data_IF_300598765854
#
_entry.id   IF_300598765854
#
_cell.length_a   1.000
_cell.length_b   1.000
_cell.length_c   1.000
_cell.angle_alpha   90.00
_cell.angle_beta   90.00
_cell.angle_gamma   90.00
#
_symmetry.space_group_name_H-M   'P 1'
#
loop_
_entity.id
_entity.type
_entity.pdbx_description
1 polymer ?
#
# COMPACT_ATOMS: atom_id res chain seq x y z
N UNK A 1 -50.23 -35.66 5.93
CA UNK A 1 -50.20 -36.31 6.80
C UNK A 1 -49.81 -37.89 6.58
N UNK A 2 -49.54 -38.41 7.33
CA UNK A 2 -49.41 -39.94 7.84
C UNK A 2 -47.88 -40.52 7.65
N UNK A 3 -47.36 -41.16 8.59
CA UNK A 3 -46.38 -42.04 8.63
C UNK A 3 -46.39 -43.38 9.35
N UNK A 4 -45.76 -44.05 8.64
CA UNK A 4 -45.21 -45.06 9.30
C UNK A 4 -44.34 -46.12 8.22
N UNK A 5 -42.97 -45.96 9.19
CA UNK A 5 -42.76 -47.38 10.25
C UNK A 5 -42.70 -48.66 10.02
N UNK A 6 -41.69 -49.03 10.13
CA UNK A 6 -41.32 -50.05 11.13
C UNK A 6 -39.87 -50.67 10.77
N UNK A 7 -39.58 -51.13 11.54
CA UNK A 7 -38.11 -52.26 11.91
C UNK A 7 -37.98 -53.21 12.36
N UNK A 8 -37.08 -53.87 11.71
CA UNK A 8 -36.52 -55.31 11.96
C UNK A 8 -35.22 -55.79 11.75
N UNK A 9 -34.47 -55.82 13.15
CA UNK A 9 -32.82 -56.48 13.42
C UNK A 9 -32.71 -57.73 13.62
N UNK A 10 -31.85 -58.36 13.09
CA UNK A 10 -30.90 -59.07 13.59
C UNK A 10 -31.17 -60.96 13.54
N UNK A 11 -30.33 -61.87 13.09
CA UNK A 11 -29.55 -62.68 14.08
C UNK A 11 -28.36 -63.78 13.44
N UNK A 12 -27.16 -63.13 13.53
CA UNK A 12 -25.87 -63.98 14.16
C UNK A 12 -25.79 -65.55 13.50
N UNK A 13 -24.79 -65.81 13.04
CA UNK A 13 -23.61 -67.06 13.17
C UNK A 13 -22.60 -66.69 13.80
N UNK A 14 -22.22 -67.36 15.01
CA UNK A 14 -20.99 -68.18 15.52
C UNK A 14 -20.16 -68.68 14.80
N UNK A 15 -19.26 -68.86 14.86
CA UNK A 15 -18.15 -69.67 14.98
C UNK A 15 -16.67 -69.68 15.28
N UNK A 16 -16.42 -70.18 16.20
CA UNK A 16 -15.35 -70.48 17.26
C UNK A 16 -13.68 -70.42 16.84
N UNK A 17 -12.99 -70.00 17.70
CA UNK A 17 -11.21 -69.65 17.86
C UNK A 17 -10.53 -71.38 17.22
N UNK A 18 -9.34 -70.57 16.90
CA UNK A 18 -8.32 -70.53 17.82
C UNK A 18 -6.93 -69.83 17.32
N UNK A 19 -6.08 -69.24 18.38
CA UNK A 19 -4.49 -68.11 18.39
C UNK A 19 -3.93 -68.93 17.61
N UNK A 20 -2.88 -68.38 16.88
CA UNK A 20 -1.88 -67.11 17.83
C UNK A 20 -0.82 -66.49 16.28
N UNK A 21 0.25 -65.40 16.50
CA UNK A 21 0.70 -64.86 17.98
C UNK A 21 0.70 -63.71 17.60
N UNK A 22 1.36 -62.82 18.67
CA UNK A 22 1.93 -61.59 18.86
C UNK A 22 2.79 -61.39 17.66
N UNK A 23 2.41 -60.07 17.06
CA UNK A 23 3.38 -58.86 16.81
C UNK A 23 3.28 -57.67 17.29
N UNK A 24 4.47 -57.93 17.74
CA UNK A 24 5.25 -56.28 18.42
C UNK A 24 5.22 -54.97 18.09
N UNK A 25 4.25 -54.61 19.04
CA UNK A 25 4.37 -53.03 18.66
C UNK A 25 6.00 -52.58 18.11
N UNK A 26 6.14 -51.40 17.14
CA UNK A 26 7.63 -50.96 17.32
C UNK A 26 7.08 -49.79 18.45
N UNK A 27 8.23 -49.61 19.52
CA UNK A 27 8.43 -48.08 19.79
C UNK A 27 7.67 -47.15 19.24
N UNK A 28 6.84 -46.40 19.46
CA UNK A 28 6.81 -44.59 19.58
C UNK A 28 7.67 -44.24 20.13
N UNK A 29 8.80 -43.63 19.41
CA UNK A 29 9.24 -42.51 19.07
C UNK A 29 8.19 -41.13 19.14
N UNK A 30 8.07 -40.55 20.21
CA UNK A 30 7.17 -40.01 20.39
C UNK A 30 8.49 -38.47 19.60
N UNK A 31 8.74 -38.37 18.41
CA UNK A 31 9.62 -37.18 18.07
C UNK A 31 8.34 -35.71 18.39
N UNK A 32 9.43 -35.27 19.55
CA UNK A 32 8.59 -34.04 19.82
C UNK A 32 8.85 -33.46 18.64
N UNK A 33 7.38 -32.21 18.25
CA UNK A 33 6.70 -31.35 17.54
C UNK A 33 7.86 -30.20 17.16
N UNK A 34 8.93 -30.20 16.91
CA UNK A 34 9.81 -29.20 16.67
C UNK A 34 9.02 -27.94 16.36
N UNK A 35 9.09 -26.76 17.18
CA UNK A 35 8.47 -26.01 17.50
C UNK A 35 8.36 -25.12 16.10
N UNK A 36 7.76 -25.19 14.77
CA UNK A 36 7.76 -24.14 13.42
C UNK A 36 8.42 -22.93 14.38
N UNK A 37 9.47 -22.77 13.01
CA UNK A 37 10.01 -21.26 13.77
C UNK A 37 8.96 -20.11 12.98
N UNK A 38 8.66 -19.17 13.67
CA UNK A 38 7.81 -18.13 13.76
C UNK A 38 7.70 -17.65 12.50
N UNK A 39 7.29 -17.78 11.46
CA UNK A 39 6.65 -16.97 10.52
C UNK A 39 7.36 -15.39 10.26
N UNK A 40 8.44 -14.55 9.89
CA UNK A 40 8.68 -13.68 10.20
C UNK A 40 7.68 -12.48 10.31
N UNK A 41 7.50 -11.91 10.98
CA UNK A 41 6.30 -10.66 10.79
C UNK A 41 6.57 -9.51 9.70
N UNK A 42 5.60 -9.48 9.28
CA UNK A 42 5.88 -8.19 7.78
C UNK A 42 5.81 -7.22 8.58
N UNK A 43 6.59 -6.39 8.25
CA UNK A 43 6.65 -4.92 8.58
C UNK A 43 5.08 -4.23 8.37
N UNK A 44 4.83 -3.44 9.59
CA UNK A 44 3.55 -2.90 9.53
C UNK A 44 3.92 -1.89 8.07
N UNK A 45 2.72 -2.01 7.26
CA UNK A 45 3.08 -1.08 6.28
C UNK A 45 2.68 0.31 6.21
N UNK A 46 2.26 1.12 7.29
CA UNK A 46 2.45 2.14 7.50
C UNK A 46 4.32 2.98 8.04
N UNK A 47 4.99 1.88 7.90
CA UNK A 47 6.02 1.89 8.55
C UNK A 47 7.01 3.07 7.31
N UNK A 48 8.07 3.58 7.44
CA UNK A 48 8.76 4.15 6.62
C UNK A 48 9.58 3.33 6.08
N UNK A 49 9.64 3.22 4.49
CA UNK A 49 10.26 1.83 4.02
C UNK A 49 12.12 2.64 4.03
N UNK A 50 12.99 1.84 4.15
CA UNK A 50 14.36 1.50 3.52
C UNK A 50 14.30 2.13 2.31
N UNK A 51 15.66 3.65 2.04
CA UNK A 51 15.72 3.65 0.72
C UNK A 51 15.59 2.57 -0.62
N UNK A 52 16.35 1.63 -0.44
CA UNK A 52 16.64 0.65 -1.60
C UNK A 52 15.00 0.09 -1.76
N UNK A 53 14.51 -0.49 -0.48
CA UNK A 53 13.23 -0.60 -0.86
C UNK A 53 12.20 -0.08 -1.41
N UNK A 54 11.88 1.50 -1.13
CA UNK A 54 11.22 2.42 -1.60
C UNK A 54 11.83 2.39 -3.12
N UNK A 55 12.85 2.05 -3.74
CA UNK A 55 13.10 2.83 -5.17
C UNK A 55 12.65 1.24 -5.69
N UNK A 56 12.76 0.25 -5.12
CA UNK A 56 12.13 -1.16 -5.67
C UNK A 56 11.05 -0.88 -6.44
N UNK A 57 10.19 -0.63 -5.13
CA UNK A 57 8.82 -0.62 -5.32
C UNK A 57 8.21 0.74 -6.55
N UNK A 58 8.75 1.79 -6.26
CA UNK A 58 8.87 3.16 -6.56
C UNK A 58 9.62 3.28 -8.08
N UNK A 59 10.01 2.58 -8.89
CA UNK A 59 10.63 2.58 -10.17
C UNK A 59 10.10 2.30 -10.90
N UNK A 60 9.02 0.79 -10.95
CA UNK A 60 7.74 0.71 -12.22
C UNK A 60 6.75 1.93 -11.86
N UNK A 61 6.46 2.54 -10.61
CA UNK A 61 5.12 3.65 -10.85
C UNK A 61 6.11 5.08 -11.50
N UNK A 62 6.81 5.45 -11.29
CA UNK A 62 8.08 6.15 -12.05
C UNK A 62 7.53 6.02 -13.30
N UNK A 63 7.85 5.31 -13.76
CA UNK A 63 7.34 4.72 -15.28
C UNK A 63 6.21 4.72 -15.94
N UNK A 64 5.38 4.69 -15.12
CA UNK A 64 3.73 4.20 -15.31
C UNK A 64 3.22 6.07 -15.14
N UNK A 65 4.59 7.16 -14.70
CA UNK A 65 3.66 8.65 -14.64
C UNK A 65 3.48 9.14 -13.06
N UNK A 66 3.90 8.00 -12.04
CA UNK A 66 4.11 8.36 -10.61
C UNK A 66 5.12 9.39 -10.49
N UNK A 67 5.21 10.58 -9.31
CA UNK A 67 5.92 11.44 -9.07
C UNK A 67 5.91 11.50 -7.13
N UNK A 68 7.41 11.55 -7.05
CA UNK A 68 7.42 12.09 -6.02
C UNK A 68 7.40 13.24 -5.82
N UNK A 69 6.69 14.09 -4.31
CA UNK A 69 7.09 15.45 -4.50
C UNK A 69 6.94 15.81 -3.04
N UNK A 70 7.29 17.49 -2.92
CA UNK A 70 7.03 17.62 -1.59
C UNK A 70 5.82 17.89 -1.46
N UNK A 71 5.54 17.89 0.05
CA UNK A 71 3.81 18.13 0.47
C UNK A 71 3.89 19.67 -0.03
N UNK A 72 2.67 19.96 0.13
CA UNK A 72 2.40 21.31 -0.16
C UNK A 72 2.85 22.19 1.00
N UNK A 73 2.42 21.88 1.85
CA UNK A 73 2.51 22.73 3.86
C UNK A 73 3.98 23.22 3.59
N UNK A 74 4.63 22.10 3.06
CA UNK A 74 6.14 22.27 3.23
C UNK A 74 6.74 23.15 2.19
N UNK A 75 6.31 23.25 0.99
CA UNK A 75 6.30 24.11 -0.31
C UNK A 75 6.07 25.54 0.48
N UNK A 76 4.89 25.69 0.82
CA UNK A 76 4.34 27.07 1.29
C UNK A 76 5.15 27.65 2.65
N UNK A 77 5.27 26.93 3.44
CA UNK A 77 6.89 27.44 4.54
C UNK A 77 7.72 27.46 4.06
N UNK A 78 8.20 27.40 2.76
CA UNK A 78 9.68 27.42 2.08
C UNK A 78 9.68 28.75 1.26
N UNK A 79 8.42 28.58 1.15
CA UNK A 79 8.14 30.53 0.06
C UNK A 79 7.82 31.50 0.89
N UNK A 80 6.86 31.35 1.63
CA UNK A 80 6.34 31.90 2.78
C UNK A 80 7.60 32.90 3.71
N UNK A 81 8.50 32.34 4.22
CA UNK A 81 9.43 32.33 4.69
C UNK A 81 11.08 33.29 4.51
N UNK A 82 10.52 33.92 3.41
CA UNK A 82 12.00 34.81 2.70
C UNK A 82 11.66 36.53 3.50
N UNK A 83 11.64 36.44 4.97
CA UNK A 83 11.57 37.22 5.44
C UNK A 83 11.69 36.56 6.90
N UNK A 84 13.56 36.89 7.31
CA UNK A 84 14.15 36.75 8.51
C UNK A 84 13.79 35.80 9.51
N UNK A 85 14.69 34.25 8.98
CA UNK A 85 15.27 33.99 9.79
C UNK A 85 16.14 32.56 9.25
N UNK A 86 17.33 32.08 9.49
CA UNK A 86 17.58 31.05 9.15
C UNK A 86 17.45 29.53 8.91
N UNK A 87 16.52 29.09 9.37
CA UNK A 87 15.93 28.14 8.91
C UNK A 87 15.43 27.76 7.86
N UNK A 88 14.81 28.95 7.22
CA UNK A 88 14.31 28.42 5.39
C UNK A 88 15.47 27.90 4.42
N UNK A 89 16.53 27.65 4.78
CA UNK A 89 17.67 27.74 4.31
C UNK A 89 18.30 25.93 4.42
N UNK A 90 17.95 25.60 5.95
CA UNK A 90 18.28 24.47 6.40
C UNK A 90 17.65 23.62 6.06
N UNK A 91 15.66 24.06 6.24
CA UNK A 91 14.70 22.92 5.77
C UNK A 91 15.23 22.64 3.87
N UNK A 92 15.63 23.46 3.24
CA UNK A 92 15.69 23.61 1.77
C UNK A 92 16.92 22.63 1.58
N UNK A 93 18.13 22.73 2.59
CA UNK A 93 19.22 21.83 2.27
C UNK A 93 18.58 20.52 3.01
N UNK A 94 17.79 19.91 3.82
CA UNK A 94 17.16 18.88 4.01
C UNK A 94 16.34 18.45 3.33
N UNK A 95 15.57 19.03 2.83
CA UNK A 95 14.94 18.60 1.51
C UNK A 95 15.50 17.95 0.47
N UNK A 96 17.01 19.06 0.13
CA UNK A 96 17.84 18.92 -1.26
C UNK A 96 18.79 17.20 -0.99
N UNK A 97 19.13 17.09 0.16
CA UNK A 97 19.97 15.82 0.42
C UNK A 97 19.19 14.64 0.70
N UNK A 98 17.70 15.11 0.88
CA UNK A 98 16.72 14.31 1.78
C UNK A 98 15.89 13.38 0.64
N UNK A 99 16.50 12.44 -0.49
CA UNK A 99 16.14 11.49 -1.24
C UNK A 99 15.92 10.35 -0.80
N UNK A 100 16.42 10.30 0.41
CA UNK A 100 16.78 9.19 1.66
C UNK A 100 15.59 9.40 2.81
N UNK A 101 14.67 10.45 2.79
CA UNK A 101 13.75 10.59 3.66
C UNK A 101 12.67 11.01 2.84
N UNK A 102 11.50 9.58 3.27
CA UNK A 102 9.87 9.47 2.63
C UNK A 102 9.36 10.48 3.47
N UNK A 103 9.64 11.34 4.20
CA UNK A 103 9.00 12.34 5.24
C UNK A 103 8.98 14.02 4.39
N UNK A 104 7.58 14.31 4.66
CA UNK A 104 7.35 15.91 4.30
C UNK A 104 7.45 15.55 2.26
N UNK A 105 7.30 13.87 1.82
CA UNK A 105 6.89 13.42 0.67
C UNK A 105 5.51 13.11 0.34
N UNK A 106 5.03 13.09 -0.54
CA UNK A 106 3.82 12.53 -1.43
C UNK A 106 4.18 11.96 -2.89
N UNK A 107 3.26 10.67 -2.87
CA UNK A 107 2.98 10.43 -4.36
C UNK A 107 1.75 11.02 -5.23
N UNK A 108 2.32 11.25 -6.61
CA UNK A 108 1.68 11.90 -7.02
C UNK A 108 1.23 11.53 -8.50
N UNK A 109 0.09 11.69 -8.90
CA UNK A 109 -0.34 10.95 -10.26
C UNK A 109 -1.49 11.88 -11.16
N UNK A 110 -1.46 11.78 -12.08
CA UNK A 110 -2.80 12.52 -12.95
C UNK A 110 -2.67 11.51 -14.38
N UNK A 111 -4.01 11.10 -14.67
CA UNK A 111 -4.67 10.28 -15.41
C UNK A 111 -5.33 11.48 -16.46
N UNK A 112 -4.92 11.52 -18.16
CA UNK A 112 -5.94 11.91 -18.54
C UNK A 112 -7.24 10.78 -19.69
N UNK A 113 -8.20 11.56 -19.63
CA UNK A 113 -9.26 11.13 -20.27
C UNK A 113 -10.03 11.66 -21.58
N UNK A 114 -10.80 11.14 -22.49
CA UNK A 114 -10.65 11.61 -23.91
C UNK A 114 -11.72 12.78 -23.54
N UNK A 115 -11.89 13.66 -24.57
CA UNK A 115 -13.84 14.66 -24.41
C UNK A 115 -14.58 14.43 -24.28
N UNK A 116 -15.61 14.88 -24.62
CA UNK A 116 -17.21 14.61 -24.45
C UNK A 116 -17.67 13.43 -23.79
N UNK A 117 -18.78 13.15 -23.94
CA UNK A 117 -19.37 12.19 -23.15
C UNK A 117 -18.71 11.00 -22.67
N UNK A 118 -17.94 9.99 -23.66
CA UNK A 118 -17.59 9.12 -23.63
C UNK A 118 -16.19 9.26 -22.49
N UNK A 119 -15.51 10.31 -22.82
CA UNK A 119 -14.58 10.55 -21.70
C UNK A 119 -14.66 11.02 -20.36
N UNK A 120 -15.92 11.51 -20.72
CA UNK A 120 -16.21 11.95 -18.86
C UNK A 120 -16.75 10.56 -18.44
N UNK A 121 -16.95 9.60 -18.90
CA UNK A 121 -17.80 8.24 -18.70
C UNK A 121 -16.60 7.23 -18.28
N UNK A 122 -15.38 6.83 -19.08
CA UNK A 122 -14.53 6.74 -18.97
C UNK A 122 -13.88 6.97 -17.52
N UNK A 123 -13.31 8.57 -17.19
CA UNK A 123 -13.42 9.21 -16.31
C UNK A 123 -13.90 8.44 -14.89
N UNK A 124 -15.35 8.93 -14.67
CA UNK A 124 -16.52 8.20 -13.67
C UNK A 124 -16.28 6.83 -13.66
N UNK A 125 -15.91 6.14 -14.09
CA UNK A 125 -15.79 4.82 -13.95
C UNK A 125 -14.37 4.50 -13.74
N UNK A 126 -13.49 4.82 -13.52
CA UNK A 126 -12.12 4.70 -13.24
C UNK A 126 -12.56 4.98 -11.23
N UNK A 127 -12.74 6.58 -11.57
CA UNK A 127 -13.44 7.24 -10.30
C UNK A 127 -13.71 6.23 -8.92
N UNK A 128 -15.20 5.65 -9.60
CA UNK A 128 -15.18 4.36 -8.78
C UNK A 128 -14.85 3.22 -8.66
N UNK A 129 -13.92 2.64 -9.37
CA UNK A 129 -12.85 1.93 -8.98
C UNK A 129 -11.63 2.48 -7.97
N UNK A 130 -11.52 3.50 -8.21
CA UNK A 130 -10.31 4.45 -7.38
C UNK A 130 -11.11 4.06 -5.97
N UNK A 131 -12.43 4.96 -5.48
CA UNK A 131 -13.08 4.58 -4.52
C UNK A 131 -13.48 3.48 -3.63
N UNK A 132 -13.39 2.20 -4.73
CA UNK A 132 -13.32 0.92 -3.72
C UNK A 132 -12.16 0.84 -3.41
N UNK A 133 -10.87 0.88 -4.09
CA UNK A 133 -9.37 0.70 -3.82
C UNK A 133 -9.27 1.46 -2.74
N UNK A 134 -9.35 2.56 -2.55
CA UNK A 134 -9.53 3.62 -1.67
C UNK A 134 -9.87 3.16 -0.25
N UNK A 135 -11.11 2.67 -0.09
CA UNK A 135 -11.76 1.87 0.72
C UNK A 135 -10.98 0.57 1.29
N UNK A 136 -10.88 -0.23 0.29
CA UNK A 136 -10.27 -1.62 0.96
C UNK A 136 -8.54 -1.46 1.35
N UNK A 137 -8.14 -0.42 1.13
CA UNK A 137 -6.56 -0.11 1.36
C UNK A 137 -6.45 0.85 3.06
N UNK A 138 -8.23 1.05 3.28
CA UNK A 138 -8.51 2.57 4.46
C UNK A 138 -7.02 2.95 4.28
N UNK A 139 -6.24 3.47 3.18
CA UNK A 139 -5.83 4.85 3.12
C UNK A 139 -6.28 5.80 1.85
N UNK A 140 -6.62 7.33 2.60
CA UNK A 140 -7.40 7.82 1.96
C UNK A 140 -6.60 9.04 0.60
N UNK A 141 -6.58 9.13 -0.40
CA UNK A 141 -5.74 10.60 -1.08
C UNK A 141 -6.81 10.99 -0.84
N UNK A 142 -5.71 12.67 -1.29
CA UNK A 142 -6.52 13.55 -1.88
C UNK A 142 -6.71 12.79 -3.71
N UNK A 143 -7.99 13.73 -3.93
CA UNK A 143 -8.42 13.37 -5.20
C UNK A 143 -8.96 14.50 -6.00
N UNK A 144 -8.35 14.99 -7.56
CA UNK A 144 -8.91 16.05 -8.25
C UNK A 144 -9.59 15.32 -9.40
N UNK A 145 -10.71 15.66 -9.73
CA UNK A 145 -11.52 15.65 -10.86
C UNK A 145 -11.51 17.10 -11.27
N UNK A 146 -10.82 17.50 -12.84
CA UNK A 146 -11.15 18.48 -13.50
C UNK A 146 -11.17 18.70 -15.15
N UNK A 147 -12.01 19.31 -15.80
CA UNK A 147 -11.66 19.77 -17.16
C UNK A 147 -10.05 19.76 -17.40
N UNK A 148 -9.56 19.54 -18.37
CA UNK A 148 -8.26 19.44 -18.43
C UNK A 148 -7.88 20.86 -19.06
N UNK A 149 -8.72 22.09 -19.50
CA UNK A 149 -8.33 23.45 -19.63
C UNK A 149 -8.70 23.85 -18.28
N UNK A 150 -9.24 23.54 -16.95
CA UNK A 150 -9.64 24.54 -16.18
C UNK A 150 -8.33 24.26 -14.88
N UNK A 151 -7.53 22.75 -15.01
CA UNK A 151 -6.90 21.92 -14.49
C UNK A 151 -5.59 23.18 -14.50
N UNK A 152 -5.01 22.64 -12.56
CA UNK A 152 -3.72 23.49 -12.69
C UNK A 152 -2.94 22.29 -11.69
N UNK A 153 -2.17 21.92 -12.40
CA UNK A 153 -1.27 20.77 -11.75
C UNK A 153 -0.44 20.62 -9.80
N UNK A 154 -0.91 20.06 -8.80
CA UNK A 154 -0.83 20.37 -7.68
C UNK A 154 0.68 19.93 -7.18
N UNK A 155 1.74 19.69 -8.39
CA UNK A 155 2.84 19.12 -7.86
C UNK A 155 3.38 19.97 -9.12
N UNK A 156 4.66 20.46 -9.36
CA UNK A 156 5.79 20.86 -10.24
C UNK A 156 6.26 19.94 -11.09
N UNK A 157 6.18 18.51 -10.46
CA UNK A 157 6.44 17.10 -10.68
C UNK A 157 5.68 16.89 -12.27
N UNK A 158 4.62 17.38 -12.35
CA UNK A 158 3.46 16.97 -13.24
C UNK A 158 3.07 17.93 -14.34
N UNK A 159 3.43 17.42 -15.29
CA UNK A 159 3.34 17.98 -16.70
C UNK A 159 1.67 18.65 -16.85
N UNK A 160 1.44 20.28 -17.38
CA UNK A 160 0.22 20.21 -17.92
C UNK A 160 -0.96 19.51 -18.62
N UNK A 161 -1.70 19.45 -18.81
CA UNK A 161 -2.20 17.91 -19.92
C UNK A 161 -2.19 18.30 -21.38
N UNK A 162 -1.52 17.41 -21.91
CA UNK A 162 -1.81 17.36 -23.37
C UNK A 162 -3.16 17.69 -24.16
N UNK A 163 -4.18 17.23 -23.98
CA UNK A 163 -5.56 17.61 -24.27
C UNK A 163 -6.37 18.62 -23.81
N UNK A 164 -6.45 19.97 -23.84
CA UNK A 164 -6.93 20.52 -22.91
C UNK A 164 -8.94 20.80 -23.15
N UNK A 165 -8.66 19.70 -24.07
CA UNK A 165 -10.36 19.41 -24.55
C UNK A 165 -11.23 17.76 -23.56
N UNK A 166 -10.06 17.42 -22.68
CA UNK A 166 -10.11 16.16 -21.93
C UNK A 166 -10.82 16.53 -20.68
N UNK A 167 -10.64 15.70 -20.05
CA UNK A 167 -10.78 15.61 -18.44
C UNK A 167 -9.72 14.83 -17.49
N UNK A 168 -9.26 15.16 -16.65
CA UNK A 168 -8.08 15.03 -15.56
C UNK A 168 -8.51 14.39 -14.52
N UNK A 169 -7.68 13.09 -14.09
CA UNK A 169 -7.81 13.03 -12.41
C UNK A 169 -6.89 12.78 -11.92
N UNK A 170 -6.07 13.73 -10.82
CA UNK A 170 -5.35 13.93 -9.99
C UNK A 170 -4.73 12.99 -8.87
N UNK A 171 -4.04 12.27 -8.26
CA UNK A 171 -4.14 11.44 -7.22
C UNK A 171 -3.12 11.87 -6.27
N UNK A 172 -3.41 12.37 -5.02
CA UNK A 172 -1.69 12.56 -4.38
C UNK A 172 -1.89 11.78 -2.94
N UNK A 173 -0.84 11.08 -2.30
CA UNK A 173 -1.42 10.40 -1.52
C UNK A 173 -0.26 10.44 -0.55
N UNK A 174 -0.17 10.14 1.00
CA UNK A 174 0.93 10.10 1.88
C UNK A 174 0.07 9.54 2.88
N UNK A 175 0.90 9.38 3.79
CA UNK A 175 1.05 8.71 5.45
C UNK A 175 0.78 10.23 6.12
N UNK A 176 -0.22 10.41 6.81
CA UNK A 176 -0.56 11.34 8.15
C UNK A 176 0.73 11.07 8.94
N UNK A 177 0.72 10.03 9.41
CA UNK A 177 1.27 9.46 10.68
C UNK A 177 2.24 8.08 10.72
N UNK A 178 3.10 8.35 9.76
CA UNK A 178 3.80 7.09 9.73
C UNK A 178 4.96 6.56 10.85
N UNK A 179 5.29 5.38 10.87
CA UNK A 179 6.00 4.78 11.94
C UNK A 179 7.23 4.87 11.49
N UNK A 180 7.89 5.18 12.53
CA UNK A 180 9.80 4.68 11.81
C UNK A 180 10.22 3.84 11.73
N UNK A 181 11.54 3.98 10.86
CA UNK A 181 11.94 2.70 10.04
C UNK A 181 12.05 1.99 10.92
N UNK A 182 12.42 0.37 10.65
CA UNK A 182 12.95 -0.60 11.67
C UNK A 182 14.27 -0.46 12.13
N UNK A 183 14.59 -0.20 12.73
CA UNK A 183 15.99 -0.25 13.75
C UNK A 183 16.79 -1.23 12.65
N UNK A 184 17.88 -0.65 12.16
CA UNK A 184 18.75 -1.56 11.33
C UNK A 184 19.82 -2.20 12.53
N UNK A 185 20.07 -3.52 12.67
CA UNK A 185 21.03 -4.23 13.49
C UNK A 185 22.26 -4.00 13.39
N UNK A 186 22.51 -2.97 12.62
CA UNK A 186 24.14 -2.20 12.57
C UNK A 186 24.22 -1.25 13.61
N UNK A 187 25.05 -1.57 14.61
CA UNK A 187 25.60 -1.35 15.55
C UNK A 187 25.23 -1.19 16.49
N UNK A 188 25.92 -1.37 17.93
CA UNK A 188 25.63 -0.61 19.32
C UNK A 188 25.95 0.78 19.72
N UNK A 189 25.88 1.77 18.75
CA UNK A 189 26.60 3.05 18.75
C UNK A 189 25.25 4.16 18.31
N UNK A 190 24.49 3.80 18.77
CA UNK A 190 23.33 4.98 18.80
C UNK A 190 22.12 4.75 19.71
N UNK A 191 22.13 4.25 21.03
CA UNK A 191 21.10 4.79 21.51
C UNK A 191 21.07 5.91 22.77
N UNK A 192 21.60 6.95 21.73
CA UNK A 192 21.86 7.92 22.63
C UNK A 192 20.94 9.05 21.90
N UNK A 193 19.55 8.68 21.60
CA UNK A 193 18.29 9.73 21.78
C UNK A 193 16.53 8.68 22.18
N UNK A 194 17.11 8.36 22.68
CA UNK A 194 15.56 7.79 23.48
C UNK A 194 14.59 8.50 23.80
N UNK A 195 15.21 9.62 24.73
CA UNK A 195 14.49 10.88 24.89
C UNK A 195 13.96 11.79 23.88
N UNK A 196 14.91 11.82 22.76
CA UNK A 196 14.10 12.86 21.68
C UNK A 196 13.56 11.97 20.50
N UNK A 197 12.38 11.44 20.71
CA UNK A 197 11.70 10.73 19.67
C UNK A 197 10.82 12.21 18.89
N UNK A 198 11.98 12.53 17.53
CA UNK A 198 11.49 13.51 16.97
C UNK A 198 9.67 12.91 16.40
N UNK A 199 9.47 13.71 16.13
CA UNK A 199 7.61 13.56 15.86
C UNK A 199 7.72 12.74 14.55
N UNK A 200 7.65 11.88 14.10
CA UNK A 200 7.12 11.30 13.03
C UNK A 200 6.33 12.37 12.23
N UNK A 201 7.07 13.08 11.00
CA UNK A 201 6.56 14.04 10.05
C UNK A 201 5.61 13.15 9.01
N UNK A 202 4.48 13.71 8.25
CA UNK A 202 4.14 12.93 7.32
C UNK A 202 4.88 12.40 6.28
N UNK A 203 4.43 11.26 5.76
CA UNK A 203 5.41 11.08 4.78
C UNK A 203 5.02 9.69 3.98
N UNK A 204 5.59 9.24 2.94
CA UNK A 204 5.60 8.31 1.99
C UNK A 204 5.90 6.66 2.80
N UNK A 205 4.97 5.94 2.79
CA UNK A 205 4.79 4.27 3.18
C UNK A 205 4.53 3.26 2.32
N UNK A 206 4.39 2.06 2.75
CA UNK A 206 4.41 1.22 2.51
C UNK A 206 2.48 1.28 1.84
N UNK A 207 1.70 1.51 2.53
CA UNK A 207 0.57 1.51 1.93
C UNK A 207 0.05 2.90 0.84
N UNK A 208 1.55 3.73 0.79
CA UNK A 208 0.97 4.93 -0.48
C UNK A 208 1.33 4.22 -1.50
N UNK A 209 2.49 3.33 -1.71
CA UNK A 209 2.72 2.51 -2.83
C UNK A 209 1.96 1.24 -3.34
N UNK A 210 1.50 0.75 -2.53
CA UNK A 210 0.95 -0.27 -2.38
C UNK A 210 -0.81 0.11 -3.33
N UNK A 211 -1.28 1.33 -2.72
CA UNK A 211 -2.19 2.04 -3.11
C UNK A 211 -1.97 2.42 -4.39
N UNK A 212 -0.90 3.02 -4.66
CA UNK A 212 -0.50 3.73 -6.43
C UNK A 212 -0.26 2.00 -7.46
N UNK A 213 0.11 0.95 -6.97
CA UNK A 213 0.63 -0.04 -7.77
C UNK A 213 -1.20 -0.63 -8.05
N UNK A 214 -2.03 -0.76 -7.33
CA UNK A 214 -3.46 -1.16 -7.28
C UNK A 214 -4.61 0.18 -8.58
N UNK A 215 -3.88 1.29 -8.30
CA UNK A 215 -4.88 1.84 -8.74
C UNK A 215 -4.29 1.75 -10.88
N UNK A 216 -2.59 2.02 -10.85
CA UNK A 216 -2.09 1.42 -12.18
C UNK A 216 -2.85 0.26 -12.60
N UNK A 217 -2.82 -1.30 -11.79
CA UNK A 217 -3.08 -1.93 -11.97
C UNK A 217 -4.89 -2.07 -12.76
N UNK A 218 -5.65 -0.97 -12.41
CA UNK A 218 -7.01 -1.02 -12.24
C UNK A 218 -6.93 -0.09 -13.47
N UNK A 219 -6.21 0.89 -13.90
CA UNK A 219 -5.86 2.01 -14.81
C UNK A 219 -5.71 0.56 -16.60
N UNK A 220 -4.60 0.11 -15.67
CA UNK A 220 -4.31 -0.65 -16.71
C UNK A 220 -5.73 -1.84 -17.56
N UNK A 221 -5.88 -1.83 -16.39
CA UNK A 221 -7.10 -3.15 -17.27
C UNK A 221 -8.23 -2.02 -18.10
N UNK A 222 -8.69 -0.86 -17.14
CA UNK A 222 -9.52 0.04 -18.03
C UNK A 222 -9.49 0.52 -19.73
N UNK A 223 -7.71 0.72 -19.50
CA UNK A 223 -7.71 0.76 -20.79
C UNK A 223 -7.47 -0.45 -21.68
N UNK A 224 -7.29 -1.36 -21.36
CA UNK A 224 -7.19 -2.92 -22.03
C UNK A 224 -8.45 -2.86 -22.54
N UNK A 225 -9.66 -2.81 -22.02
CA UNK A 225 -11.05 -2.91 -22.35
C UNK A 225 -11.80 -3.79 -21.94
N UNK A 226 -11.23 -4.35 -20.49
CA UNK A 226 -11.34 -5.21 -19.48
C UNK A 226 -12.57 -4.93 -18.75
N UNK A 227 -13.51 -5.30 -18.40
CA UNK A 227 -14.68 -4.68 -17.47
C UNK A 227 -13.87 -4.73 -16.03
N UNK A 228 -13.56 -3.83 -14.57
CA UNK A 228 -13.39 -3.53 -13.48
C UNK A 228 -14.47 -3.51 -12.94
#
# INVERSE_FOLDING_TARGET
MLISGHTCASIRHLSTTPDSPLLTNPPSDSVADAPTPPKPRRPSPYRLLPPHTFLAHFAPLHVAGWRLDLLPSIVQLSEGRSGNNGDGAELRREVQEGMADLQDRRLVRMWEFGEGKDGWRGLMRFAQTVGQIVEEEDHHPTITISPASDYRPTSTSLSTPNNTRGYVLEISTHTHTPMPPLPSHSDGLAQSSANNATKMRPGVTGKDLRLAERLEEAFGKARAGVEI
#
